data_IF_685421966182
#
_entry.id   IF_685421966182
#
_cell.length_a   1.000
_cell.length_b   1.000
_cell.length_c   1.000
_cell.angle_alpha   90.00
_cell.angle_beta   90.00
_cell.angle_gamma   90.00
#
_symmetry.space_group_name_H-M   'P 1'
#
loop_
_entity.id
_entity.type
_entity.pdbx_description
1 polymer ?
#
# COMPACT_ATOMS: atom_id res chain seq x y z
N UNK A 1 -19.22 28.04 45.86
CA UNK A 1 -18.16 26.92 45.52
C UNK A 1 -18.69 26.27 44.73
N UNK A 2 -18.35 26.41 43.12
CA UNK A 2 -19.25 25.82 42.06
C UNK A 2 -18.22 25.43 40.52
N UNK A 3 -17.08 26.08 41.04
CA UNK A 3 -16.16 25.55 39.83
C UNK A 3 -15.46 24.10 39.20
N UNK A 4 -14.99 23.59 40.52
CA UNK A 4 -14.05 22.40 40.30
C UNK A 4 -14.87 21.36 39.16
N UNK A 5 -15.84 21.42 38.97
CA UNK A 5 -16.25 20.10 38.21
C UNK A 5 -16.27 20.30 37.10
N UNK A 6 -16.80 21.20 36.58
CA UNK A 6 -16.57 21.95 35.32
C UNK A 6 -15.20 21.77 34.30
N UNK A 7 -14.20 22.18 34.97
CA UNK A 7 -13.06 22.23 34.71
C UNK A 7 -12.43 21.43 34.65
N UNK A 8 -12.70 20.09 35.89
CA UNK A 8 -12.37 18.89 35.38
C UNK A 8 -12.75 18.27 34.16
N UNK A 9 -13.71 18.11 33.94
CA UNK A 9 -15.04 18.10 32.42
C UNK A 9 -14.02 18.09 31.36
N UNK A 10 -13.47 19.73 31.27
CA UNK A 10 -13.13 20.09 30.26
C UNK A 10 -11.39 19.75 29.93
N UNK A 11 -11.08 19.25 31.09
CA UNK A 11 -9.74 18.85 31.19
C UNK A 11 -9.97 17.49 30.61
N UNK A 12 -10.82 16.59 30.79
CA UNK A 12 -10.79 15.23 30.41
C UNK A 12 -11.08 15.30 29.00
N UNK A 13 -11.80 16.11 28.53
CA UNK A 13 -12.48 15.82 27.34
C UNK A 13 -11.25 16.77 26.41
N UNK A 14 -10.37 17.07 26.80
CA UNK A 14 -9.20 17.95 26.31
C UNK A 14 -8.18 16.29 26.13
N UNK A 15 -8.04 15.86 27.40
CA UNK A 15 -7.26 14.42 27.01
C UNK A 15 -7.71 13.63 25.91
N UNK A 16 -8.87 13.20 26.33
CA UNK A 16 -9.46 12.49 25.44
C UNK A 16 -9.43 12.84 23.78
N UNK A 17 -9.25 14.23 23.24
CA UNK A 17 -9.28 14.99 22.23
C UNK A 17 -8.01 14.49 21.81
N UNK A 18 -7.06 14.82 22.67
CA UNK A 18 -5.28 14.39 21.99
C UNK A 18 -4.89 13.06 22.22
N UNK A 19 -5.43 12.24 23.00
CA UNK A 19 -5.13 10.55 22.93
C UNK A 19 -5.78 10.26 21.66
N UNK A 20 -6.90 10.75 21.29
CA UNK A 20 -7.68 10.27 19.65
C UNK A 20 -6.69 10.95 18.51
N UNK A 21 -6.03 12.28 19.06
CA UNK A 21 -5.52 12.81 18.01
C UNK A 21 -4.03 11.86 17.80
N UNK A 22 -3.97 11.63 18.67
CA UNK A 22 -1.85 10.97 18.52
C UNK A 22 -2.33 9.72 18.25
N UNK A 23 -3.11 9.17 18.19
CA UNK A 23 -3.63 7.21 17.92
C UNK A 23 -3.90 7.77 16.51
N UNK A 24 -4.16 8.80 15.92
CA UNK A 24 -4.85 9.12 14.51
C UNK A 24 -3.54 9.50 13.60
N UNK A 25 -2.56 9.94 14.62
CA UNK A 25 -1.43 10.87 13.87
C UNK A 25 -0.19 9.51 13.72
N UNK A 26 -0.15 8.97 14.85
CA UNK A 26 0.31 7.19 14.83
C UNK A 26 0.15 6.24 13.21
N UNK A 27 -1.16 6.60 13.71
CA UNK A 27 -2.11 5.80 12.39
C UNK A 27 -1.37 6.23 11.03
N UNK A 28 -1.95 7.27 11.10
CA UNK A 28 -1.15 7.93 9.41
C UNK A 28 0.39 7.54 8.82
N UNK A 29 0.94 8.13 10.38
CA UNK A 29 2.73 8.01 10.07
C UNK A 29 2.43 6.48 9.82
N UNK A 30 2.23 5.22 10.31
CA UNK A 30 2.17 3.84 10.31
C UNK A 30 1.96 3.38 9.16
N UNK A 31 0.56 3.98 8.16
CA UNK A 31 -0.16 3.89 6.68
C UNK A 31 0.68 4.30 5.98
N UNK A 32 1.39 5.65 6.21
CA UNK A 32 2.47 5.86 4.92
C UNK A 32 3.82 5.85 4.69
N UNK A 33 3.90 5.42 5.71
CA UNK A 33 5.29 3.92 6.20
C UNK A 33 5.11 2.52 5.34
N UNK A 34 3.95 1.76 5.64
CA UNK A 34 3.60 0.72 4.56
C UNK A 34 3.06 1.11 3.43
N UNK A 35 2.69 2.19 3.00
CA UNK A 35 2.46 2.01 1.56
C UNK A 35 3.66 2.47 0.57
N UNK A 36 4.68 2.84 1.32
CA UNK A 36 5.98 2.92 0.57
C UNK A 36 7.10 1.48 0.60
N UNK A 37 7.00 0.72 1.39
CA UNK A 37 7.63 -0.65 0.94
C UNK A 37 7.15 -1.30 0.28
N UNK A 38 5.50 -1.43 0.41
CA UNK A 38 4.72 -2.16 -0.68
C UNK A 38 5.36 -1.67 -1.85
N UNK A 39 4.93 -0.30 -2.21
CA UNK A 39 5.52 -0.19 -3.56
C UNK A 39 7.30 -0.74 -3.68
N UNK A 40 8.13 -0.02 -2.92
CA UNK A 40 9.41 -0.64 -3.32
C UNK A 40 9.56 -2.10 -3.31
N UNK A 41 8.60 -3.21 -2.91
CA UNK A 41 8.81 -4.62 -2.38
C UNK A 41 8.40 -4.92 -4.98
N UNK A 42 7.63 -4.39 -4.67
CA UNK A 42 6.80 -4.24 -6.49
C UNK A 42 7.80 -3.75 -7.24
N UNK A 43 8.46 -2.66 -6.90
CA UNK A 43 9.36 -1.93 -8.32
C UNK A 43 10.20 -2.88 -7.94
N UNK A 44 10.83 -3.59 -6.64
CA UNK A 44 12.25 -4.56 -6.66
C UNK A 44 11.86 -5.46 -7.52
N UNK A 45 10.66 -6.59 -7.40
CA UNK A 45 10.18 -7.45 -7.83
C UNK A 45 10.02 -7.23 -9.52
N UNK A 46 9.68 -6.08 -10.00
CA UNK A 46 9.78 -5.97 -11.38
C UNK A 46 11.04 -5.82 -11.66
N UNK A 47 11.54 -4.96 -11.24
CA UNK A 47 13.60 -5.22 -11.87
C UNK A 47 14.37 -5.98 -12.12
N UNK A 48 13.77 -6.91 -10.74
CA UNK A 48 14.59 -8.20 -10.28
C UNK A 48 13.44 -9.32 -11.62
N UNK A 49 12.69 -9.41 -11.84
CA UNK A 49 11.96 -9.94 -13.07
C UNK A 49 12.45 -9.46 -14.24
N UNK A 50 12.48 -8.12 -14.64
CA UNK A 50 13.02 -7.90 -15.76
C UNK A 50 14.59 -7.59 -16.09
N UNK A 51 15.17 -7.86 -15.75
CA UNK A 51 16.80 -7.88 -15.31
C UNK A 51 17.02 -9.93 -15.65
N UNK A 52 16.33 -10.16 -14.75
CA UNK A 52 16.41 -12.27 -14.85
C UNK A 52 16.01 -12.62 -16.22
N UNK A 53 14.75 -11.82 -16.72
CA UNK A 53 14.60 -11.91 -17.99
C UNK A 53 15.06 -11.50 -19.07
N UNK A 54 15.83 -10.65 -19.01
CA UNK A 54 17.01 -10.12 -20.11
C UNK A 54 18.43 -10.94 -19.82
N UNK A 55 18.71 -11.24 -18.53
CA UNK A 55 19.58 -11.94 -18.46
C UNK A 55 19.80 -13.46 -18.97
N UNK A 56 18.69 -13.79 -18.77
CA UNK A 56 17.95 -15.48 -19.57
C UNK A 56 17.49 -15.15 -20.95
N UNK A 57 17.42 -14.23 -21.79
CA UNK A 57 17.23 -13.75 -22.94
C UNK A 57 18.35 -13.87 -23.88
N UNK A 58 19.10 -13.05 -22.73
CA UNK A 58 20.89 -13.37 -23.37
C UNK A 58 21.51 -14.33 -23.61
N UNK A 59 21.29 -15.45 -22.30
CA UNK A 59 22.07 -16.70 -22.69
C UNK A 59 21.41 -17.45 -23.53
N UNK A 60 20.03 -17.73 -23.54
CA UNK A 60 19.23 -18.93 -24.28
C UNK A 60 19.01 -18.22 -25.39
N UNK A 61 19.22 -17.12 -26.05
CA UNK A 61 19.88 -16.83 -27.55
C UNK A 61 18.74 -17.42 -28.13
N UNK A 62 17.09 -16.95 -27.63
CA UNK A 62 15.86 -17.04 -28.33
C UNK A 62 15.62 -15.63 -28.14
N UNK A 63 14.76 -15.07 -28.83
CA UNK A 63 14.93 -13.34 -29.02
C UNK A 63 13.54 -13.06 -27.66
N UNK A 64 13.32 -12.33 -27.54
CA UNK A 64 12.47 -11.22 -26.24
C UNK A 64 11.43 -12.22 -25.94
N UNK A 65 11.05 -13.63 -26.08
CA UNK A 65 9.95 -14.25 -25.74
C UNK A 65 9.92 -14.10 -23.99
N UNK A 66 10.95 -14.58 -23.58
CA UNK A 66 10.91 -14.40 -21.62
C UNK A 66 10.59 -12.94 -21.27
N UNK A 67 11.03 -12.47 -22.07
CA UNK A 67 10.56 -10.83 -21.95
C UNK A 67 8.95 -10.52 -22.03
N UNK A 68 8.38 -10.87 -23.17
CA UNK A 68 6.93 -11.53 -23.30
C UNK A 68 6.19 -11.89 -22.39
N UNK A 69 6.62 -13.02 -22.07
CA UNK A 69 5.92 -13.92 -20.99
C UNK A 69 5.64 -13.16 -19.71
N UNK A 70 6.97 -12.49 -19.12
CA UNK A 70 7.22 -11.58 -17.76
C UNK A 70 5.81 -10.04 -17.86
N UNK A 71 6.16 -9.69 -19.63
CA UNK A 71 4.95 -8.75 -19.28
C UNK A 71 3.76 -8.81 -19.81
N UNK A 72 3.39 -10.07 -20.45
CA UNK A 72 2.57 -11.07 -19.71
C UNK A 72 1.29 -11.13 -18.89
N UNK A 73 2.93 -11.87 -17.76
CA UNK A 73 1.90 -12.34 -16.45
C UNK A 73 1.83 -10.64 -15.72
N UNK A 74 3.14 -9.98 -15.95
CA UNK A 74 2.75 -8.51 -15.02
C UNK A 74 1.29 -7.93 -15.43
N UNK A 75 1.02 -7.69 -17.01
CA UNK A 75 -0.32 -7.70 -17.19
C UNK A 75 -1.67 -8.31 -16.37
N UNK A 76 -1.15 -9.29 -16.34
CA UNK A 76 -2.67 -10.25 -15.89
C UNK A 76 -2.99 -10.27 -14.37
N UNK A 77 -1.24 -10.07 -14.17
CA UNK A 77 -1.34 -9.80 -12.20
C UNK A 77 -2.37 -8.19 -11.95
N UNK A 78 -1.94 -7.25 -13.01
CA UNK A 78 -2.59 -6.00 -12.96
C UNK A 78 -3.60 -5.92 -13.35
N UNK A 79 -4.42 -6.60 -14.36
CA UNK A 79 -6.04 -6.72 -14.71
C UNK A 79 -6.56 -7.63 -13.33
N UNK A 80 -6.07 -8.62 -12.78
CA UNK A 80 -6.66 -8.92 -11.89
C UNK A 80 -7.01 -8.67 -10.74
N UNK A 81 -6.11 -7.29 -9.92
CA UNK A 81 -6.24 -6.31 -9.26
C UNK A 81 -7.48 -5.43 -10.18
N UNK A 82 -7.58 -5.28 -10.95
CA UNK A 82 -8.79 -4.19 -11.44
C UNK A 82 -10.07 -4.76 -11.43
N UNK A 83 -10.28 -6.12 -11.84
CA UNK A 83 -11.57 -6.98 -12.36
C UNK A 83 -12.18 -7.14 -10.97
N UNK A 84 -10.55 -7.58 -9.59
CA UNK A 84 -11.24 -7.81 -8.29
C UNK A 84 -11.77 -6.23 -7.80
N UNK A 85 -11.71 -5.20 -7.94
CA UNK A 85 -11.97 -3.86 -7.46
C UNK A 85 -13.33 -3.35 -8.24
N UNK A 86 -13.61 -3.78 -9.43
CA UNK A 86 -14.83 -3.35 -10.58
C UNK A 86 -16.34 -4.24 -9.48
N UNK A 87 -16.00 -6.01 -9.04
CA UNK A 87 -16.68 -6.28 -8.13
C UNK A 87 -17.54 -6.00 -7.16
N UNK A 88 -16.78 -4.59 -6.41
CA UNK A 88 -17.13 -3.66 -5.12
C UNK A 88 -18.07 -3.13 -5.49
N UNK A 89 -18.21 -2.30 -6.59
CA UNK A 89 -18.94 -1.26 -7.13
C UNK A 89 -21.04 -1.59 -7.41
N UNK A 90 -20.56 -2.74 -7.73
CA UNK A 90 -21.89 -3.18 -8.15
C UNK A 90 -22.22 -4.12 -6.73
N UNK A 91 -22.73 -3.33 -5.90
CA UNK A 91 -23.48 -4.00 -4.63
C UNK A 91 -23.81 -2.99 -3.60
N UNK A 92 -24.42 -1.61 -3.89
CA UNK A 92 -24.87 -0.81 -3.18
C UNK A 92 -25.56 -0.26 -4.28
#
# INVERSE_FOLDING_TARGET
>A
MVTNRDDDALARRIAAAREAEASKKDGSKREESQGWSIAVEFIGAMLVGGGLGWFIDRWAGTGPWVMIVMLLLGFATGLRSVLRQQNKFDGK
#
